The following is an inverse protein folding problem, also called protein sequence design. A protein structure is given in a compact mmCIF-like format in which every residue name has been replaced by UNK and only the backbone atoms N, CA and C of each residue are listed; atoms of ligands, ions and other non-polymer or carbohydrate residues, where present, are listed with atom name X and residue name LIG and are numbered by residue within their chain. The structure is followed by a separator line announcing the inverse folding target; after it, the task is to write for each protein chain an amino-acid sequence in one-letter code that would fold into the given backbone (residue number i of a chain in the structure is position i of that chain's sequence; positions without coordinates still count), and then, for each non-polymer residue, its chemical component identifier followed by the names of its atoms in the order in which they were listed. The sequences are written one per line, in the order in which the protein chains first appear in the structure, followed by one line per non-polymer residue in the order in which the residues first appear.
data_IF_912131011281
#
_entry.id   IF_912131011281
#
_cell.length_a   1.000
_cell.length_b   1.000
_cell.length_c   1.000
_cell.angle_alpha   90.00
_cell.angle_beta   90.00
_cell.angle_gamma   90.00
#
_symmetry.space_group_name_H-M   'P 1'
#
loop_
_entity.id
_entity.type
_entity.pdbx_description
1 polymer ?
#
# COMPACT_ATOMS: atom_id res chain seq x y z
N UNK A 1 37.26 19.63 -28.07
CA UNK A 1 37.37 18.51 -26.96
C UNK A 1 35.73 18.94 -26.24
N UNK A 2 34.38 17.83 -26.48
CA UNK A 2 33.61 17.81 -25.66
C UNK A 2 33.94 16.95 -24.39
N UNK A 3 34.05 17.47 -23.21
CA UNK A 3 34.81 16.61 -22.25
C UNK A 3 32.74 15.67 -21.74
N UNK A 4 33.32 14.25 -22.66
CA UNK A 4 31.97 13.26 -22.38
C UNK A 4 32.21 13.53 -21.10
N UNK A 5 30.37 13.29 -19.97
CA UNK A 5 30.31 12.59 -18.96
C UNK A 5 30.91 11.38 -19.11
N UNK A 6 31.05 11.18 -17.79
CA UNK A 6 31.64 9.67 -18.01
C UNK A 6 30.03 8.66 -17.70
N UNK A 7 29.96 8.01 -18.58
CA UNK A 7 28.54 7.36 -18.89
C UNK A 7 28.28 6.72 -17.01
N UNK A 8 27.43 6.89 -16.73
CA UNK A 8 26.34 6.90 -15.44
C UNK A 8 26.49 5.49 -15.40
N UNK A 9 26.88 4.95 -14.19
CA UNK A 9 27.72 3.34 -14.10
C UNK A 9 26.38 2.34 -13.02
N UNK A 10 25.53 3.20 -13.01
CA UNK A 10 23.76 2.26 -12.37
C UNK A 10 23.09 2.17 -13.14
N UNK A 11 22.84 0.75 -13.37
CA UNK A 11 21.32 0.04 -14.45
C UNK A 11 20.46 1.11 -14.21
N UNK A 12 20.00 1.63 -15.23
CA UNK A 12 18.87 2.84 -15.00
C UNK A 12 17.12 2.33 -14.50
N UNK A 13 17.50 0.83 -14.53
CA UNK A 13 16.16 -0.52 -13.52
C UNK A 13 16.47 0.56 -12.12
N UNK A 14 17.48 0.27 -11.56
CA UNK A 14 18.00 -0.22 -10.27
C UNK A 14 17.70 1.84 -9.61
N UNK A 15 17.96 2.51 -10.51
CA UNK A 15 17.70 4.48 -9.91
C UNK A 15 15.82 4.74 -10.21
N UNK A 16 15.47 4.05 -10.82
CA UNK A 16 14.02 3.96 -10.69
C UNK A 16 13.28 3.09 -9.41
N UNK A 17 13.84 2.12 -9.43
CA UNK A 17 13.70 1.46 -8.08
C UNK A 17 14.03 1.87 -6.65
N UNK A 18 15.22 2.79 -6.75
CA UNK A 18 15.83 3.45 -5.72
C UNK A 18 14.66 4.98 -5.66
N UNK A 19 13.95 5.48 -6.68
CA UNK A 19 13.32 6.54 -6.51
C UNK A 19 12.06 6.29 -5.98
N UNK A 20 11.75 4.93 -6.20
CA UNK A 20 10.58 4.58 -5.96
C UNK A 20 10.32 4.66 -4.25
N UNK A 21 11.13 4.23 -3.66
CA UNK A 21 11.19 4.20 -2.39
C UNK A 21 11.57 5.68 -1.81
N UNK A 22 12.43 5.98 -2.15
CA UNK A 22 13.40 7.07 -1.94
C UNK A 22 12.16 8.66 -1.75
N UNK A 23 10.81 9.00 -2.64
CA UNK A 23 10.02 9.63 -2.89
C UNK A 23 8.66 9.78 -2.38
N UNK A 24 8.43 8.61 -1.82
CA UNK A 24 7.54 7.44 -0.83
C UNK A 24 6.96 8.76 -0.42
N UNK A 25 7.66 9.56 0.35
CA UNK A 25 7.18 10.41 1.34
C UNK A 25 6.92 12.34 0.67
N UNK A 26 8.13 12.00 -0.35
CA UNK A 26 7.74 13.97 -1.50
C UNK A 26 7.09 13.94 -1.97
N UNK A 27 6.19 12.82 -2.11
CA UNK A 27 4.82 12.55 -3.59
C UNK A 27 3.97 12.18 -3.06
N UNK A 28 2.85 13.06 -2.99
CA UNK A 28 1.61 13.14 -2.82
C UNK A 28 1.07 11.42 -2.61
N UNK A 29 -0.03 11.27 -1.86
CA UNK A 29 -0.19 9.37 -2.30
C UNK A 29 -1.47 9.79 -3.23
N UNK A 30 -1.74 10.29 -3.84
CA UNK A 30 -2.79 10.87 -5.07
C UNK A 30 -1.93 10.96 -6.17
N UNK A 31 -1.31 11.37 -5.77
CA UNK A 31 -0.29 11.42 -7.62
C UNK A 31 0.92 10.43 -7.68
N UNK A 32 1.16 9.35 -6.26
CA UNK A 32 2.41 8.49 -6.64
C UNK A 32 2.33 7.92 -7.53
N UNK A 33 1.25 6.79 -7.45
CA UNK A 33 1.12 5.72 -9.09
C UNK A 33 1.09 6.46 -10.48
N UNK A 34 0.81 7.94 -10.61
CA UNK A 34 0.98 8.12 -11.42
C UNK A 34 2.68 8.66 -12.09
N UNK A 35 2.88 9.31 -10.86
CA UNK A 35 4.75 9.54 -11.21
C UNK A 35 5.12 8.58 -11.27
N UNK A 36 5.32 7.44 -10.47
CA UNK A 36 5.17 5.87 -10.48
C UNK A 36 5.73 5.57 -12.04
N UNK A 37 4.64 5.73 -12.44
CA UNK A 37 4.66 5.53 -14.02
C UNK A 37 5.01 5.95 -14.76
N UNK A 38 5.34 7.56 -14.46
CA UNK A 38 6.22 8.69 -15.17
C UNK A 38 7.92 8.06 -14.69
N UNK A 39 8.45 7.15 -13.92
CA UNK A 39 9.86 6.93 -13.63
C UNK A 39 10.01 5.40 -14.62
N UNK A 40 8.61 4.51 -15.02
CA UNK A 40 8.88 3.64 -15.60
C UNK A 40 9.37 4.24 -17.11
N UNK A 41 8.86 5.25 -17.51
CA UNK A 41 8.40 5.89 -19.02
C UNK A 41 10.47 6.38 -18.76
N UNK A 42 11.02 6.23 -18.67
CA UNK A 42 12.58 6.78 -18.37
C UNK A 42 13.25 5.73 -18.62
N UNK A 43 12.62 4.16 -18.44
CA UNK A 43 13.56 3.40 -19.14
C UNK A 43 13.29 2.27 -20.25
N UNK A 44 11.56 2.54 -20.52
CA UNK A 44 11.06 1.36 -21.26
C UNK A 44 9.71 2.71 -22.13
N UNK A 45 10.65 3.39 -23.13
CA UNK A 45 9.36 3.70 -23.80
C UNK A 45 8.23 3.36 -24.13
N UNK A 46 7.17 3.90 -23.78
CA UNK A 46 5.94 3.88 -23.84
C UNK A 46 4.96 5.09 -24.24
N UNK A 47 3.72 5.45 -25.10
CA UNK A 47 3.01 6.57 -25.26
C UNK A 47 1.50 6.43 -24.06
N UNK A 48 1.43 5.47 -23.63
CA UNK A 48 0.41 5.61 -22.24
C UNK A 48 0.30 4.12 -21.57
N UNK A 49 0.05 4.39 -20.49
CA UNK A 49 0.22 3.07 -19.17
C UNK A 49 -1.43 3.37 -18.60
N UNK A 50 -1.63 1.86 -17.85
CA UNK A 50 -2.63 1.62 -17.09
C UNK A 50 -2.00 1.25 -15.80
N UNK A 51 -2.23 1.11 -15.00
CA UNK A 51 -2.35 1.38 -13.34
C UNK A 51 -3.11 0.52 -12.85
N UNK A 52 -4.00 -1.04 -12.68
CA UNK A 52 -4.97 -0.59 -11.71
C UNK A 52 -4.51 -2.20 -10.56
N UNK A 53 -5.57 -1.97 -9.51
CA UNK A 53 -5.27 -2.44 -8.16
C UNK A 53 -6.94 -2.94 -8.13
N UNK A 54 -6.92 -4.33 -7.16
CA UNK A 54 -8.10 -4.73 -7.25
C UNK A 54 -8.42 -6.19 -6.42
N UNK A 55 -9.63 -6.98 -6.83
CA UNK A 55 -9.77 -7.85 -6.59
C UNK A 55 -9.72 -8.80 -7.72
N UNK A 56 -8.91 -10.09 -7.15
CA UNK A 56 -8.54 -11.05 -8.14
C UNK A 56 -10.01 -11.97 -8.56
N UNK A 57 -11.27 -12.27 -7.86
CA UNK A 57 -12.00 -12.87 -8.20
C UNK A 57 -13.42 -12.21 -8.45
N UNK A 58 -13.48 -10.46 -8.67
CA UNK A 58 -14.36 -10.11 -9.00
C UNK A 58 -13.73 -9.58 -10.56
N UNK A 59 -12.24 -8.98 -10.59
CA UNK A 59 -11.16 -8.40 -12.33
C UNK A 59 -11.71 -7.00 -12.23
N UNK A 60 -12.47 -6.85 -10.94
CA UNK A 60 -12.32 -5.07 -11.14
C UNK A 60 -11.61 -4.62 -10.48
N UNK A 61 -11.15 -3.62 -11.14
CA UNK A 61 -10.18 -2.33 -10.22
C UNK A 61 -10.82 -1.35 -9.29
N UNK A 62 -10.20 -1.39 -7.95
CA UNK A 62 -10.98 -0.82 -7.04
C UNK A 62 -10.04 0.98 -7.16
N UNK A 63 -9.04 0.66 -7.69
CA UNK A 63 -7.77 1.83 -8.13
C UNK A 63 -7.82 2.07 -9.39
N UNK A 64 -7.68 2.89 -10.35
CA UNK A 64 -6.99 2.75 -11.62
C UNK A 64 -6.30 4.17 -11.77
N UNK A 65 -4.90 4.15 -12.15
CA UNK A 65 -3.95 4.68 -12.40
C UNK A 65 -3.73 4.83 -14.07
N UNK A 66 -4.16 5.97 -15.09
CA UNK A 66 -3.65 5.94 -16.17
C UNK A 66 -2.89 7.33 -16.54
N UNK A 67 -2.26 6.91 -17.66
CA UNK A 67 -1.03 7.65 -17.98
C UNK A 67 -1.45 8.12 -19.74
N UNK A 68 -1.86 9.11 -20.15
CA UNK A 68 -1.94 8.98 -21.31
C UNK A 68 -2.80 8.42 -22.30
N UNK A 69 -4.08 8.43 -21.20
CA UNK A 69 -5.09 7.10 -21.62
C UNK A 69 -6.12 8.45 -21.19
N UNK A 70 -7.38 8.05 -22.39
CA UNK A 70 -8.64 8.79 -21.75
C UNK A 70 -9.01 7.86 -20.50
N UNK A 71 -9.89 8.91 -19.94
CA UNK A 71 -10.52 8.13 -18.81
C UNK A 71 -11.91 7.03 -18.59
N UNK A 72 -12.21 7.11 -20.19
CA UNK A 72 -13.21 6.11 -20.39
C UNK A 72 -12.25 4.80 -21.18
N UNK A 73 -10.63 4.24 -20.98
CA UNK A 73 -10.52 3.33 -21.37
C UNK A 73 -10.58 2.15 -20.99
N UNK A 74 -10.66 2.09 -19.08
CA UNK A 74 -11.10 1.01 -18.51
C UNK A 74 -12.21 0.17 -18.36
N UNK A 75 -13.36 1.07 -18.85
CA UNK A 75 -14.55 0.53 -19.51
C UNK A 75 -14.23 -0.39 -20.78
N UNK A 76 -13.41 0.41 -21.75
CA UNK A 76 -13.79 -0.37 -23.08
C UNK A 76 -12.71 -2.11 -22.58
N UNK A 77 -11.95 -2.06 -21.82
CA UNK A 77 -11.04 -2.96 -21.17
C UNK A 77 -11.70 -4.08 -20.15
N UNK A 78 -12.46 -3.97 -19.54
CA UNK A 78 -13.61 -4.38 -19.30
C UNK A 78 -15.10 -4.93 -19.70
N UNK A 79 -15.22 -4.39 -20.72
CA UNK A 79 -16.14 -4.89 -21.63
C UNK A 79 -15.53 -5.78 -22.58
N UNK A 80 -14.34 -5.66 -22.80
CA UNK A 80 -13.56 -7.28 -23.53
C UNK A 80 -13.19 -7.99 -23.08
N UNK A 81 -13.03 -8.02 -21.82
CA UNK A 81 -12.44 -8.45 -20.91
C UNK A 81 -12.38 -10.61 -21.20
N UNK A 82 -14.03 -10.98 -21.55
CA UNK A 82 -13.74 -12.29 -22.15
C UNK A 82 -13.53 -12.36 -23.48
N UNK A 83 -12.84 -11.95 -24.35
CA UNK A 83 -11.97 -12.26 -25.37
C UNK A 83 -11.38 -11.51 -25.28
N UNK A 84 -10.33 -11.47 -24.62
CA UNK A 84 -8.84 -10.67 -24.22
C UNK A 84 -7.95 -11.76 -24.05
N UNK A 85 -7.07 -12.22 -25.44
CA UNK A 85 -5.71 -12.99 -25.20
C UNK A 85 -4.96 -13.16 -24.30
N UNK A 86 -4.82 -11.78 -23.34
CA UNK A 86 -3.66 -11.23 -22.34
C UNK A 86 -3.99 -11.65 -21.19
N UNK A 87 -5.76 -12.03 -20.67
CA UNK A 87 -5.98 -11.92 -19.05
C UNK A 87 -5.83 -13.33 -18.81
N UNK A 88 -5.86 -14.26 -19.51
CA UNK A 88 -5.87 -15.60 -19.00
C UNK A 88 -4.23 -15.82 -18.64
N UNK A 89 -3.61 -15.58 -19.15
CA UNK A 89 -2.29 -15.68 -19.26
C UNK A 89 -1.94 -14.77 -17.89
N UNK A 90 -2.21 -13.37 -17.60
CA UNK A 90 -2.00 -12.50 -16.28
C UNK A 90 -2.50 -13.48 -15.03
N UNK A 91 -3.79 -14.11 -15.29
CA UNK A 91 -4.28 -14.59 -13.89
C UNK A 91 -3.29 -15.62 -13.30
N UNK A 92 -2.77 -16.67 -14.71
CA UNK A 92 -2.35 -18.27 -14.59
C UNK A 92 -0.66 -17.84 -14.25
N UNK A 93 0.47 -16.82 -14.63
CA UNK A 93 1.43 -16.72 -14.70
C UNK A 93 1.45 -15.15 -14.47
N UNK A 94 1.39 -14.87 -12.75
CA UNK A 94 1.59 -14.18 -11.92
C UNK A 94 3.29 -13.83 -12.43
N UNK A 95 3.64 -12.56 -11.84
CA UNK A 95 5.03 -12.05 -12.22
C UNK A 95 5.34 -12.16 -13.47
N UNK A 96 5.12 -12.51 -14.33
CA UNK A 96 5.62 -12.60 -15.75
C UNK A 96 4.86 -11.66 -16.81
N UNK A 97 5.81 -10.97 -17.34
CA UNK A 97 5.21 -10.40 -18.72
C UNK A 97 4.77 -10.65 -19.69
N UNK A 98 3.29 -10.23 -19.89
CA UNK A 98 2.62 -10.89 -21.31
C UNK A 98 2.42 -9.78 -22.33
N UNK A 99 3.38 -10.20 -23.74
CA UNK A 99 3.45 -9.46 -24.39
C UNK A 99 1.79 -9.76 -25.58
N UNK A 100 1.07 -8.85 -26.46
CA UNK A 100 0.11 -9.29 -26.98
C UNK A 100 0.21 -9.62 -27.93
N UNK A 101 1.65 -9.35 -28.83
CA UNK A 101 2.05 -10.34 -29.81
C UNK A 101 2.56 -11.61 -29.73
N UNK A 102 2.47 -12.19 -28.57
CA UNK A 102 2.98 -13.57 -28.18
C UNK A 102 1.65 -14.40 -27.81
N UNK A 103 0.86 -13.75 -27.59
CA UNK A 103 -0.20 -14.24 -26.97
C UNK A 103 -1.40 -14.61 -28.61
N UNK A 104 -1.19 -13.67 -29.32
CA UNK A 104 -2.10 -13.86 -30.88
C UNK A 104 -0.96 -12.76 -31.78
N UNK A 105 -1.00 -13.76 -32.88
CA UNK A 105 -0.32 -13.04 -34.29
C UNK A 105 -0.81 -11.78 -34.62
N UNK A 106 0.11 -10.71 -35.02
CA UNK A 106 -0.51 -9.71 -35.00
C UNK A 106 -1.71 -9.49 -36.50
N UNK A 107 -1.32 -10.27 -37.27
CA UNK A 107 -2.69 -10.03 -38.55
C UNK A 107 -4.09 -10.39 -37.74
N UNK A 108 -4.26 -11.72 -36.97
CA UNK A 108 -5.49 -11.75 -36.30
C UNK A 108 -5.53 -10.75 -35.34
N UNK A 109 -4.65 -10.10 -34.35
CA UNK A 109 -4.87 -9.07 -33.04
C UNK A 109 -5.80 -7.64 -34.21
N UNK A 110 -5.25 -7.62 -35.31
CA UNK A 110 -5.78 -6.07 -35.70
C UNK A 110 -6.89 -6.60 -36.23
N UNK A 111 -7.52 -8.08 -36.78
CA UNK A 111 -8.65 -8.34 -37.37
C UNK A 111 -9.67 -8.71 -36.45
N UNK A 112 -9.02 -8.32 -34.78
CA UNK A 112 -9.83 -9.37 -34.01
C UNK A 112 -11.50 -8.11 -33.49
N UNK A 113 -11.93 -8.85 -32.92
CA UNK A 113 -13.17 -7.86 -31.80
C UNK A 113 -12.52 -7.43 -31.10
N UNK A 114 -11.36 -7.11 -30.17
CA UNK A 114 -10.83 -7.05 -29.15
C UNK A 114 -10.14 -5.53 -29.41
N UNK A 115 -9.41 -5.56 -30.67
CA UNK A 115 -8.55 -4.68 -31.48
C UNK A 115 -9.73 -3.53 -31.50
N UNK A 116 -10.19 -3.80 -32.20
CA UNK A 116 -11.67 -2.51 -32.71
C UNK A 116 -12.10 -2.00 -31.63
N UNK A 117 -12.22 -2.64 -30.99
CA UNK A 117 -13.67 -2.18 -29.57
C UNK A 117 -12.86 -1.38 -28.34
N UNK A 118 -11.39 -2.05 -28.10
CA UNK A 118 -10.39 -1.53 -27.29
C UNK A 118 -9.41 -1.01 -27.40
N UNK A 119 -8.25 -1.39 -28.14
CA UNK A 119 -7.11 -0.23 -28.67
C UNK A 119 -6.98 0.40 -29.46
N UNK A 120 -7.89 -0.23 -30.96
CA UNK A 120 -8.08 1.50 -31.89
C UNK A 120 -8.14 2.25 -31.62
N UNK A 121 -9.65 2.44 -30.79
CA UNK A 121 -9.99 3.88 -30.90
C UNK A 121 -9.05 5.10 -29.81
N UNK A 122 -8.44 4.49 -29.08
CA UNK A 122 -7.30 4.76 -28.29
C UNK A 122 -5.91 5.08 -28.47
N UNK A 123 -5.68 4.19 -30.23
CA UNK A 123 -4.43 4.06 -30.63
C UNK A 123 -3.36 3.59 -30.49
N UNK A 124 -3.50 2.55 -29.66
CA UNK A 124 -2.77 1.26 -28.79
C UNK A 124 -2.63 0.35 -30.05
N UNK A 125 -1.46 -0.02 -30.26
CA UNK A 125 -1.46 -1.04 -31.24
C UNK A 125 -0.25 -1.63 -31.02
N UNK A 126 0.85 -1.79 -29.63
CA UNK A 126 1.59 -2.99 -29.12
C UNK A 126 0.95 -2.62 -27.33
N UNK A 127 0.72 -3.95 -26.74
CA UNK A 127 0.67 -4.27 -25.04
C UNK A 127 1.55 -4.96 -24.53
N UNK A 128 2.03 -4.48 -23.39
CA UNK A 128 2.49 -4.95 -22.62
C UNK A 128 2.27 -4.82 -20.95
N UNK A 129 1.85 -6.32 -20.30
CA UNK A 129 1.21 -6.31 -19.14
C UNK A 129 1.77 -7.02 -18.23
N UNK A 130 1.93 -6.95 -17.17
CA UNK A 130 2.38 -7.80 -16.13
C UNK A 130 1.30 -7.46 -14.41
N UNK A 131 0.98 -8.95 -14.06
CA UNK A 131 0.06 -8.62 -12.74
C UNK A 131 0.84 -9.64 -11.77
N UNK A 132 0.32 -9.37 -10.47
CA UNK A 132 1.13 -9.71 -8.98
C UNK A 132 -0.17 -9.77 -8.38
N UNK A 133 -0.15 -11.03 -7.44
CA UNK A 133 -1.50 -11.37 -6.56
C UNK A 133 -0.33 -11.35 -5.33
N UNK A 134 -0.50 -10.29 -4.20
CA UNK A 134 -0.33 -10.49 -2.90
C UNK A 134 -1.02 -11.80 -2.35
N UNK A 135 -0.74 -13.05 -1.78
CA UNK A 135 -1.40 -14.23 -1.70
C UNK A 135 -1.75 -14.32 0.04
N UNK A 136 -1.04 -13.06 0.24
CA UNK A 136 -1.29 -13.09 2.38
C UNK A 136 -2.90 -12.06 2.05
N UNK A 137 -2.44 -11.21 1.19
CA UNK A 137 -3.77 -10.08 1.00
C UNK A 137 -5.11 -10.29 0.38
N UNK A 138 -4.31 -11.01 -0.76
CA UNK A 138 -5.50 -11.47 -1.79
C UNK A 138 -5.46 -10.37 -2.80
N UNK A 139 -4.83 -9.17 -2.53
CA UNK A 139 -4.67 -8.14 -3.47
C UNK A 139 -3.88 -8.23 -4.90
N UNK A 140 -4.38 -7.81 -5.92
CA UNK A 140 -4.22 -8.18 -7.37
C UNK A 140 -3.82 -6.71 -7.98
N UNK A 141 -2.83 -6.44 -8.46
CA UNK A 141 -2.47 -4.93 -9.60
C UNK A 141 -1.75 -5.99 -10.67
N UNK A 142 -1.95 -4.91 -11.30
CA UNK A 142 -1.62 -4.89 -13.07
C UNK A 142 -1.18 -3.95 -13.28
N UNK A 143 -0.14 -3.57 -14.28
CA UNK A 143 0.99 -2.48 -14.63
C UNK A 143 0.57 -3.25 -16.33
N UNK A 144 -0.19 -2.04 -16.79
CA UNK A 144 0.32 -2.35 -18.47
C UNK A 144 0.69 -1.29 -19.26
N UNK A 145 1.64 -1.56 -20.18
CA UNK A 145 2.58 -0.38 -21.33
C UNK A 145 1.78 -0.17 -22.78
N UNK A 146 1.61 0.66 -23.29
CA UNK A 146 1.20 0.89 -24.94
C UNK A 146 1.89 1.71 -25.56
N UNK A 147 2.19 1.31 -27.08
CA UNK A 147 2.59 1.71 -27.92
C UNK A 147 1.85 2.32 -28.57
N UNK A 148 1.93 3.14 -29.18
CA UNK A 148 0.94 3.60 -30.81
C UNK A 148 1.83 3.24 -31.96
N UNK A 149 3.27 3.04 -31.99
CA UNK A 149 3.81 2.73 -33.23
C UNK A 149 3.44 1.33 -33.37
N UNK A 150 2.84 0.54 -34.07
CA UNK A 150 2.90 -0.86 -34.74
C UNK A 150 4.54 -1.68 -34.97
N UNK A 151 5.25 -0.85 -35.18
CA UNK A 151 6.60 -1.08 -35.94
C UNK A 151 7.79 -1.42 -34.74
N UNK A 152 7.46 -0.72 -33.72
CA UNK A 152 8.06 -1.13 -32.58
C UNK A 152 7.27 -2.27 -31.12
N UNK A 153 7.81 -3.07 -31.23
CA UNK A 153 7.85 -4.20 -30.48
C UNK A 153 7.92 -3.97 -29.09
N UNK A 154 7.45 -5.16 -27.74
CA UNK A 154 8.61 -4.58 -27.17
C UNK A 154 9.80 -5.93 -27.06
N UNK A 155 10.80 -5.15 -26.89
CA UNK A 155 12.47 -5.98 -26.63
C UNK A 155 11.65 -7.00 -25.86
N UNK A 156 13.17 -7.99 -25.50
CA UNK A 156 13.48 -8.97 -24.43
C UNK A 156 13.93 -8.14 -23.29
N UNK A 157 14.83 -6.85 -22.84
CA UNK A 157 15.33 -6.16 -22.57
C UNK A 157 14.37 -5.61 -21.65
N UNK A 158 13.69 -4.59 -22.61
CA UNK A 158 12.38 -4.23 -22.03
C UNK A 158 10.77 -5.04 -21.12
N UNK A 159 10.96 -6.09 -21.70
CA UNK A 159 10.20 -7.51 -20.74
C UNK A 159 10.68 -7.60 -19.37
N UNK A 160 12.25 -7.95 -19.40
CA UNK A 160 12.81 -8.10 -18.27
C UNK A 160 12.84 -6.30 -17.38
N UNK A 161 12.96 -5.78 -17.86
CA UNK A 161 13.25 -4.53 -17.08
C UNK A 161 11.54 -4.28 -16.40
N UNK A 162 10.62 -4.30 -17.30
CA UNK A 162 9.20 -4.43 -17.01
C UNK A 162 8.70 -5.51 -15.73
N UNK A 163 9.19 -6.57 -15.75
CA UNK A 163 9.14 -7.20 -14.82
C UNK A 163 9.99 -6.94 -13.43
N UNK A 164 11.21 -6.72 -13.33
CA UNK A 164 11.91 -6.12 -12.28
C UNK A 164 10.98 -4.55 -11.58
N UNK A 165 11.02 -3.82 -12.71
CA UNK A 165 10.13 -2.62 -12.22
C UNK A 165 8.76 -2.49 -12.00
N UNK A 166 7.91 -3.31 -12.42
CA UNK A 166 6.57 -3.63 -11.95
C UNK A 166 6.32 -4.75 -10.58
N UNK A 167 7.47 -5.54 -10.25
CA UNK A 167 7.16 -6.01 -8.81
C UNK A 167 7.87 -4.81 -7.90
N UNK A 168 8.52 -3.80 -8.35
CA UNK A 168 8.65 -2.73 -7.07
C UNK A 168 7.45 -1.37 -7.16
N UNK A 169 7.05 -1.33 -8.24
CA UNK A 169 5.71 -0.25 -8.47
C UNK A 169 4.87 -1.05 -7.14
N UNK A 170 4.44 -2.33 -7.30
CA UNK A 170 3.42 -2.63 -6.52
C UNK A 170 3.72 -2.70 -5.29
N UNK A 171 4.94 -2.33 -4.32
CA UNK A 171 5.43 -2.91 -3.10
C UNK A 171 5.58 -1.56 -2.64
N UNK A 172 6.33 -0.64 -3.40
CA UNK A 172 6.53 1.39 -3.19
C UNK A 172 5.17 1.61 -3.24
N UNK A 173 4.31 1.38 -3.79
CA UNK A 173 3.49 1.98 -3.82
C UNK A 173 2.58 1.81 -2.48
N UNK A 174 2.03 0.33 -1.82
CA UNK A 174 1.49 0.33 -0.75
C UNK A 174 2.51 0.90 0.76
N UNK A 175 3.91 0.76 0.27
CA UNK A 175 4.96 1.32 1.43
C UNK A 175 4.82 2.94 1.35
N UNK A 176 4.47 3.24 -0.05
CA UNK A 176 4.52 5.03 -0.11
C UNK A 176 2.53 5.24 0.96
N UNK A 177 1.95 4.73 0.19
CA UNK A 177 0.40 4.93 0.95
C UNK A 177 0.75 4.81 2.38
N UNK A 178 0.95 4.01 3.26
CA UNK A 178 0.98 4.16 4.44
C UNK A 178 1.92 4.74 5.57
N UNK A 179 2.85 5.21 4.60
CA UNK A 179 3.86 6.46 5.20
C UNK A 179 2.94 7.57 5.25
N UNK A 180 2.56 7.77 4.22
CA UNK A 180 1.75 9.20 4.18
C UNK A 180 0.35 9.35 5.16
N UNK A 181 -0.64 8.20 5.69
CA UNK A 181 -1.14 7.65 6.32
C UNK A 181 -0.43 8.01 8.07
N UNK A 182 0.35 7.13 8.49
CA UNK A 182 1.40 7.29 9.42
C UNK A 182 1.33 9.38 9.78
N UNK A 183 1.67 10.30 8.87
CA UNK A 183 1.86 11.49 9.18
C UNK A 183 0.92 12.03 9.07
N UNK A 184 -0.50 11.42 9.73
CA UNK A 184 -1.63 12.45 9.73
C UNK A 184 -2.25 11.37 10.93
N UNK A 185 -1.89 10.82 11.38
CA UNK A 185 -2.35 9.89 12.96
C UNK A 185 -1.26 10.07 13.88
N UNK A 186 -2.16 11.03 14.83
CA UNK A 186 -1.41 11.71 16.03
C UNK A 186 -0.99 10.42 17.40
N UNK A 187 -1.51 9.65 16.99
CA UNK A 187 -1.06 8.32 17.79
C UNK A 187 -1.23 6.67 17.60
N UNK A 188 -0.45 6.38 17.54
CA UNK A 188 -0.43 4.80 16.94
C UNK A 188 0.41 4.07 18.48
N UNK A 189 -0.24 2.42 18.64
CA UNK A 189 0.28 1.97 19.43
C UNK A 189 1.60 1.21 19.20
N UNK A 190 2.18 0.71 19.89
CA UNK A 190 3.23 0.56 19.71
C UNK A 190 3.38 -1.02 18.93
N UNK A 191 4.09 -1.38 18.26
CA UNK A 191 3.86 -2.91 17.29
C UNK A 191 2.43 -2.97 16.51
N UNK A 192 1.47 -2.22 16.43
CA UNK A 192 0.55 -2.15 15.37
C UNK A 192 0.64 -2.12 14.21
N UNK A 193 0.02 -2.84 13.37
CA UNK A 193 -0.12 -3.09 12.06
C UNK A 193 -1.44 -2.40 11.35
N UNK A 194 -1.42 -1.96 9.87
CA UNK A 194 -3.02 -1.00 9.37
C UNK A 194 -2.75 -2.15 8.36
N UNK A 195 -4.53 -1.59 7.80
CA UNK A 195 -5.02 -1.99 6.73
C UNK A 195 -6.28 -1.12 6.36
N UNK A 196 -5.86 -0.46 4.71
CA UNK A 196 -7.45 -0.17 4.10
C UNK A 196 -8.19 -0.99 3.60
N UNK A 197 -9.54 -0.85 4.12
CA UNK A 197 -10.60 -1.59 3.82
C UNK A 197 -11.98 -1.18 3.10
N UNK A 198 -12.65 -1.78 2.38
CA UNK A 198 -13.95 -1.62 1.95
C UNK A 198 -14.92 -1.95 2.45
N UNK A 199 -16.63 -1.18 2.64
CA UNK A 199 -17.47 -1.35 3.14
C UNK A 199 -17.92 -3.03 3.32
N UNK A 200 -17.10 -3.53 2.60
CA UNK A 200 -17.45 -5.54 2.73
C UNK A 200 -16.42 -6.37 3.08
N UNK A 201 -15.31 -5.29 3.83
CA UNK A 201 -14.14 -5.65 4.37
C UNK A 201 -13.05 -6.18 3.87
N UNK A 202 -13.01 -5.87 2.78
CA UNK A 202 -12.40 -6.16 2.06
C UNK A 202 -10.39 -5.20 2.07
N UNK A 203 -9.92 -6.33 1.60
CA UNK A 203 -8.62 -5.10 1.54
C UNK A 203 -8.11 -4.43 0.22
N UNK A 204 -7.93 -3.19 0.87
CA UNK A 204 -7.57 -2.30 -0.83
C UNK A 204 -5.98 -1.58 -0.30
N UNK A 205 -5.49 -1.78 0.65
CA UNK A 205 -4.03 -1.74 1.25
C UNK A 205 -3.53 -2.59 2.32
N UNK A 206 -2.44 -3.24 3.02
CA UNK A 206 -2.00 -3.91 3.92
C UNK A 206 -0.85 -3.55 4.20
N UNK A 207 -0.52 -3.61 5.33
CA UNK A 207 0.68 -3.75 5.88
C UNK A 207 1.00 -5.36 6.36
N UNK A 208 2.48 -5.58 5.93
CA UNK A 208 2.73 -6.83 6.05
C UNK A 208 2.47 -7.18 7.97
N UNK A 209 2.97 -6.35 8.87
CA UNK A 209 2.39 -6.40 10.41
C UNK A 209 1.17 -6.87 10.63
N UNK A 210 0.10 -6.31 10.02
CA UNK A 210 -1.35 -6.55 10.23
C UNK A 210 -1.43 -7.80 9.78
N UNK A 211 -1.20 -8.63 8.28
CA UNK A 211 -1.14 -9.56 8.08
C UNK A 211 -0.77 -10.53 8.59
N UNK A 212 0.62 -10.68 9.52
CA UNK A 212 1.23 -11.16 10.38
C UNK A 212 0.64 -11.00 11.51
N UNK A 213 -0.26 -10.16 12.68
CA UNK A 213 -1.48 -10.78 13.46
C UNK A 213 -2.22 -11.18 13.13
N UNK A 214 -2.80 -10.95 12.03
CA UNK A 214 -4.02 -11.76 11.50
C UNK A 214 -4.09 -13.26 11.45
N UNK A 215 -2.91 -13.89 10.37
CA UNK A 215 -2.33 -14.86 10.07
C UNK A 215 -2.25 -16.01 11.33
N UNK A 216 -1.79 -15.45 12.10
CA UNK A 216 -1.63 -15.82 13.81
C UNK A 216 -2.28 -16.32 14.69
N UNK A 217 -3.58 -15.02 14.50
CA UNK A 217 -4.73 -15.98 14.99
C UNK A 217 -5.74 -16.39 14.59
N UNK A 218 -5.92 -16.45 12.98
CA UNK A 218 -6.73 -16.57 11.98
C UNK A 218 -5.99 -17.50 11.16
N UNK A 219 -5.35 -18.22 11.17
CA UNK A 219 -4.71 -19.16 10.49
C UNK A 219 -5.47 -19.73 9.14
N UNK A 220 -7.07 -19.77 9.35
CA UNK A 220 -7.65 -20.38 7.75
C UNK A 220 -8.63 -18.92 7.49
N UNK A 221 -8.42 -18.08 7.61
CA UNK A 221 -9.02 -16.47 7.16
C UNK A 221 -9.05 -16.64 5.50
N UNK A 222 -10.17 -16.19 4.95
CA UNK A 222 -9.88 -15.69 3.64
C UNK A 222 -8.88 -14.60 3.40
N UNK A 223 -7.56 -15.01 2.55
CA UNK A 223 -6.96 -13.37 2.42
C UNK A 223 -6.81 -12.26 1.80
N UNK A 224 -8.43 -12.40 1.88
CA UNK A 224 -8.96 -11.17 0.40
C UNK A 224 -9.57 -10.02 1.43
N UNK A 225 -10.25 -10.63 2.82
CA UNK A 225 -11.46 -9.94 3.66
C UNK A 225 -10.80 -10.15 5.26
N UNK A 226 -11.30 -9.44 5.52
CA UNK A 226 -11.04 -9.51 7.18
C UNK A 226 -11.69 -10.44 8.09
N UNK A 227 -11.35 -11.00 9.07
CA UNK A 227 -11.79 -12.17 9.63
C UNK A 227 -12.99 -11.83 10.80
N UNK A 228 -13.13 -10.84 10.63
CA UNK A 228 -14.11 -10.29 11.71
C UNK A 228 -14.83 -9.26 11.29
N UNK A 229 -16.41 -9.22 12.18
CA UNK A 229 -17.01 -7.67 12.18
C UNK A 229 -16.32 -6.77 11.95
N UNK A 230 -16.52 -5.32 11.45
CA UNK A 230 -16.27 -4.16 11.61
C UNK A 230 -16.59 -3.42 13.07
N UNK A 231 -15.61 -2.52 13.56
CA UNK A 231 -16.29 -1.88 14.41
C UNK A 231 -16.71 -0.70 14.25
N UNK A 232 -17.85 0.01 14.49
CA UNK A 232 -18.49 1.42 14.25
C UNK A 232 -17.12 2.45 14.24
N UNK A 233 -16.99 3.22 13.09
CA UNK A 233 -16.38 4.02 13.10
C UNK A 233 -16.14 5.07 13.89
N UNK A 234 -14.67 5.34 14.26
CA UNK A 234 -13.88 5.94 15.79
C UNK A 234 -13.84 4.75 16.49
N UNK A 235 -14.65 3.54 16.83
CA UNK A 235 -14.44 2.94 18.11
C UNK A 235 -13.06 2.17 17.55
N UNK A 236 -12.58 1.42 18.88
CA UNK A 236 -11.89 0.82 19.16
C UNK A 236 -12.60 -0.61 20.33
N UNK A 237 -12.29 -1.70 19.40
CA UNK A 237 -12.41 -3.07 20.30
C UNK A 237 -11.72 -3.89 20.56
N UNK A 238 -11.69 -4.75 21.63
CA UNK A 238 -11.17 -5.72 22.22
C UNK A 238 -11.53 -6.85 20.97
N UNK A 239 -10.94 -7.59 20.02
CA UNK A 239 -10.98 -9.08 19.52
C UNK A 239 -9.78 -9.79 20.08
N UNK A 240 -10.61 -11.09 20.57
CA UNK A 240 -9.77 -11.95 21.43
C UNK A 240 -8.45 -11.45 21.83
N UNK A 241 -7.39 -11.46 21.58
CA UNK A 241 -5.98 -11.11 22.49
C UNK A 241 -5.56 -9.37 21.66
N UNK A 242 -6.55 -9.22 20.37
CA UNK A 242 -6.14 -7.58 19.90
C UNK A 242 -6.93 -6.98 20.22
N UNK A 243 -6.87 -5.37 19.81
CA UNK A 243 -7.41 -4.54 20.15
C UNK A 243 -7.58 -4.12 18.14
N UNK A 244 -8.31 -3.43 18.02
CA UNK A 244 -8.95 -3.19 16.90
C UNK A 244 -9.65 -1.58 16.89
N UNK A 245 -9.06 -0.90 15.98
CA UNK A 245 -9.49 0.50 15.61
C UNK A 245 -10.13 0.56 14.48
N UNK A 246 -11.31 1.42 14.30
CA UNK A 246 -12.13 1.72 12.91
C UNK A 246 -11.56 2.89 12.80
N UNK A 247 -11.10 3.34 11.76
CA UNK A 247 -10.94 5.02 11.52
C UNK A 247 -11.67 5.56 10.14
N UNK A 248 -12.78 6.05 10.21
CA UNK A 248 -13.18 6.75 8.60
C UNK A 248 -12.09 7.18 7.65
N UNK A 249 -12.25 6.46 6.40
CA UNK A 249 -11.16 7.05 5.70
C UNK A 249 -12.18 7.63 4.51
N UNK A 250 -12.38 8.34 3.64
CA UNK A 250 -13.95 8.78 2.44
C UNK A 250 -14.66 7.62 2.78
N UNK A 251 -14.62 6.79 1.62
CA UNK A 251 -15.86 5.77 1.20
C UNK A 251 -15.01 4.16 1.67
N UNK A 252 -13.83 4.42 2.50
CA UNK A 252 -13.15 3.25 3.07
C UNK A 252 -12.93 3.27 4.45
N UNK A 253 -12.58 2.60 5.23
CA UNK A 253 -12.03 2.33 6.38
C UNK A 253 -10.69 1.86 6.69
N UNK A 254 -9.76 2.58 7.42
CA UNK A 254 -8.69 2.23 7.69
C UNK A 254 -8.41 1.45 9.09
N UNK A 255 -8.10 0.75 9.46
CA UNK A 255 -8.19 -0.29 10.53
C UNK A 255 -6.75 -0.79 10.88
N UNK A 256 -6.44 -0.37 12.07
CA UNK A 256 -5.68 -0.42 13.07
C UNK A 256 -5.39 -1.50 14.28
N UNK A 257 -4.96 -2.43 14.22
CA UNK A 257 -4.86 -3.82 15.06
C UNK A 257 -3.52 -3.47 15.74
N UNK A 258 -3.50 -4.28 16.89
CA UNK A 258 -2.26 -4.53 17.87
C UNK A 258 -2.86 -5.53 19.27
N UNK A 259 -1.62 -6.16 19.57
CA UNK A 259 -1.70 -7.15 20.98
C UNK A 259 -2.96 -6.17 22.26
N UNK A 260 -3.45 -6.36 22.51
CA UNK A 260 -4.60 -6.33 23.84
C UNK A 260 -3.22 -5.86 25.03
N UNK A 261 -2.87 -5.02 25.44
CA UNK A 261 -2.09 -4.84 26.64
C UNK A 261 -2.38 -3.77 27.89
N UNK A 262 -1.91 -3.61 28.86
CA UNK A 262 -2.08 -2.87 30.00
C UNK A 262 -2.70 -1.04 29.89
N UNK A 263 -1.90 -0.75 28.55
CA UNK A 263 -2.13 0.71 28.13
C UNK A 263 -3.35 0.49 27.30
N UNK A 264 -3.77 -0.52 27.13
CA UNK A 264 -5.24 -0.15 27.06
C UNK A 264 -6.39 -0.23 27.42
N UNK A 265 -6.05 -0.51 29.09
CA UNK A 265 -6.90 -0.18 29.57
C UNK A 265 -6.84 1.83 30.15
N UNK A 266 -6.04 2.22 29.63
CA UNK A 266 -5.66 3.85 29.93
C UNK A 266 -6.95 4.71 29.01
N UNK A 267 -7.57 5.58 29.78
CA UNK A 267 -8.42 6.98 28.59
C UNK A 267 -7.59 7.41 27.96
N UNK A 268 -7.54 7.96 26.66
CA UNK A 268 -7.24 8.88 26.05
C UNK A 268 -5.93 9.77 26.88
N UNK A 269 -6.71 10.47 28.04
CA UNK A 269 -5.56 11.28 28.32
C UNK A 269 -4.73 10.87 29.60
N UNK A 270 -5.39 9.95 30.13
CA UNK A 270 -4.20 9.25 30.65
C UNK A 270 -3.05 8.60 29.79
N UNK A 271 -3.43 8.34 29.02
CA UNK A 271 -2.13 7.15 27.90
C UNK A 271 -1.61 8.59 27.43
N UNK A 272 -2.02 10.00 27.27
CA UNK A 272 -1.47 11.03 26.80
C UNK A 272 -0.18 11.76 27.95
N UNK A 273 -0.15 11.29 28.91
CA UNK A 273 0.39 12.16 30.15
C UNK A 273 1.51 10.45 30.18
N UNK A 274 1.01 9.19 30.05
CA UNK A 274 1.90 8.08 30.03
C UNK A 274 3.05 8.21 28.81
N UNK A 275 2.65 8.52 27.65
CA UNK A 275 3.65 8.71 26.64
C UNK A 275 4.63 9.83 27.10
N UNK A 276 4.44 11.15 27.74
CA UNK A 276 5.20 12.07 27.72
C UNK A 276 5.85 11.62 29.22
N UNK A 277 5.57 11.39 29.89
CA UNK A 277 6.49 10.60 30.96
C UNK A 277 7.36 9.81 31.14
N UNK A 278 7.16 8.80 30.01
CA UNK A 278 7.75 7.77 29.50
C UNK A 278 9.23 8.29 28.48
N UNK A 279 8.76 9.41 28.26
CA UNK A 279 9.76 10.23 27.06
C UNK A 279 10.57 10.75 27.82
N UNK A 280 10.95 11.02 29.01
CA UNK A 280 11.97 11.64 29.97
C UNK A 280 11.08 12.65 30.58
N UNK A 281 9.89 13.28 29.81
CA UNK A 281 9.78 14.76 30.27
C UNK A 281 9.38 14.83 31.97
N UNK A 282 9.56 15.76 32.49
CA UNK A 282 9.25 16.21 33.79
C UNK A 282 7.70 16.26 33.75
N UNK A 283 7.24 16.48 35.16
CA UNK A 283 5.79 16.81 35.19
C UNK A 283 5.31 18.13 34.73
N UNK A 284 6.36 19.21 35.07
CA UNK A 284 5.80 20.31 34.65
C UNK A 284 6.47 20.72 32.70
N UNK A 285 6.60 19.46 32.31
CA UNK A 285 7.11 19.51 31.12
C UNK A 285 5.94 19.34 30.03
N UNK A 286 6.04 18.10 30.97
CA UNK A 286 4.02 17.14 30.37
C UNK A 286 2.99 18.04 30.22
N UNK A 287 2.67 18.56 31.63
CA UNK A 287 1.63 19.88 32.02
C UNK A 287 1.38 20.56 31.18
N UNK A 288 3.12 21.42 30.56
CA UNK A 288 2.93 22.73 29.47
C UNK A 288 2.52 22.11 27.83
N UNK A 289 2.94 20.90 28.06
CA UNK A 289 2.40 20.37 26.39
C UNK A 289 0.76 19.67 26.46
N UNK A 290 0.61 19.29 27.27
CA UNK A 290 -0.76 18.74 27.74
C UNK A 290 -1.75 20.12 27.96
N UNK A 291 -1.02 21.14 28.27
CA UNK A 291 -2.31 22.17 29.01
C UNK A 291 -2.92 21.93 29.90
N UNK A 292 -2.71 21.31 30.76
CA UNK A 292 -2.78 21.04 32.34
C UNK A 292 -2.01 21.94 33.60
N UNK A 293 -2.04 21.74 34.66
CA UNK A 293 -1.38 21.82 35.99
C UNK A 293 -0.59 20.95 36.24
N UNK A 294 0.78 20.75 36.69
CA UNK A 294 1.66 20.00 37.15
C UNK A 294 1.20 18.85 37.98
N UNK A 295 0.22 19.32 39.07
CA UNK A 295 -0.54 18.54 39.98
C UNK A 295 -1.55 17.73 39.02
N UNK A 296 -2.48 17.93 38.04
CA UNK A 296 -3.26 17.32 37.72
C UNK A 296 -2.27 16.12 36.52
N UNK A 297 -0.88 16.42 36.27
CA UNK A 297 -0.71 15.03 35.72
C UNK A 297 0.03 14.07 36.98
N UNK A 298 0.25 14.69 37.88
CA UNK A 298 0.71 13.59 39.18
C UNK A 298 0.05 12.96 39.56
N UNK A 299 -1.84 14.11 39.67
CA UNK A 299 -2.95 13.01 40.30
C UNK A 299 -3.20 12.22 39.03
N UNK A 300 -2.99 12.14 37.60
CA UNK A 300 -3.49 11.07 36.65
C UNK A 300 -2.53 10.15 36.62
N UNK A 301 -1.04 10.37 37.04
CA UNK A 301 0.04 9.20 37.12
C UNK A 301 -0.58 8.70 38.42
N UNK A 302 -0.99 8.70 39.16
CA UNK A 302 -0.81 8.01 40.42
C UNK A 302 -2.16 7.16 40.06
N UNK A 303 -3.30 7.51 39.27
CA UNK A 303 -4.44 6.47 39.27
C UNK A 303 -3.53 5.45 38.02
N UNK A 304 -3.17 5.88 37.19
CA UNK A 304 -2.10 5.18 35.99
C UNK A 304 -1.22 3.87 36.61
N UNK A 305 -0.52 4.43 37.86
CA UNK A 305 0.15 3.37 38.54
C UNK A 305 -0.67 2.23 38.99
N UNK A 306 -1.59 2.42 39.98
CA UNK A 306 -2.56 1.67 40.56
C UNK A 306 -3.36 0.97 39.33
N UNK A 307 -3.91 1.85 38.04
CA UNK A 307 -4.55 1.02 37.25
C UNK A 307 -3.33 -0.43 36.10
N UNK A 308 -2.54 0.22 36.12
CA UNK A 308 -1.40 -0.72 35.13
C UNK A 308 -0.44 -1.94 35.92
N UNK A 309 -1.14 -1.47 37.64
CA UNK A 309 -0.03 -2.36 38.64
C UNK A 309 1.34 -2.21 39.01
N UNK A 310 2.06 -0.79 38.39
CA UNK A 310 3.26 -0.28 37.96
C UNK A 310 4.01 0.43 39.05
N UNK A 311 4.51 0.24 39.96
CA UNK A 311 5.75 1.25 41.02
C UNK A 311 6.52 2.04 40.47
N UNK A 312 7.35 2.18 39.41
CA UNK A 312 8.34 3.07 38.71
C UNK A 312 7.67 3.84 37.89
N UNK A 313 8.95 5.03 37.53
CA UNK A 313 8.73 5.76 36.08
C UNK A 313 9.08 4.25 35.27
N UNK A 314 10.69 3.80 35.56
CA UNK A 314 11.01 2.79 34.83
C UNK A 314 10.45 2.11 34.48
N UNK A 315 9.63 1.00 35.62
CA UNK A 315 8.17 0.29 34.93
C UNK A 315 7.23 0.86 33.50
N UNK A 316 6.80 1.82 34.25
CA UNK A 316 5.90 2.61 33.25
C UNK A 316 6.53 2.85 32.00
N UNK A 317 7.92 3.12 31.72
CA UNK A 317 8.44 3.40 30.43
C UNK A 317 8.18 1.95 29.78
N UNK A 318 8.94 0.67 30.16
CA UNK A 318 9.08 -0.49 30.09
C UNK A 318 8.23 -0.69 29.23
N UNK A 319 6.59 -0.50 30.10
CA UNK A 319 5.57 -1.08 29.46
C UNK A 319 5.20 -0.11 28.18
N UNK A 320 5.41 1.24 28.43
CA UNK A 320 5.36 1.98 26.82
C UNK A 320 6.80 1.67 25.33
N UNK A 321 8.06 0.70 26.14
CA UNK A 321 9.12 0.49 25.26
C UNK A 321 9.43 -0.71 25.68
N UNK A 322 8.97 -1.68 25.22
CA UNK A 322 9.09 -3.20 25.53
C UNK A 322 10.70 -3.56 24.68
N UNK A 323 11.39 -3.68 25.02
CA UNK A 323 12.91 -4.05 24.53
C UNK A 323 13.88 -2.35 24.73
N UNK A 324 13.85 -1.12 25.17
CA UNK A 324 14.75 -0.39 26.08
C UNK A 324 15.74 -0.38 26.86
N UNK A 325 15.43 -1.76 27.63
CA UNK A 325 16.38 -2.16 29.07
C UNK A 325 17.79 -2.59 27.74
N UNK A 326 18.49 -1.41 27.90
CA UNK A 326 20.32 -1.50 27.75
C UNK A 326 20.95 -0.41 28.82
N UNK A 327 21.63 -0.96 29.89
CA UNK A 327 22.20 -0.20 30.44
C UNK A 327 22.93 0.84 29.70
#
# INVERSE_FOLDING_TARGET
MTKSIPNDTIDPVDRVISRLYRWAMAVPPGQYRNWALEQVGRVIPHDGALWGSGSRSTLKFHTVTLQNLPKDYPAALEATTAVNPILPHLLEQLDVPADMSEMMADERFYNSEIYRRTFQPFGIERILSMSHLDRRSGIYSLVSLYRSDRNKPFTELEKQQHKRIAFHLFNAASHAYFLHLLKTQPERPMGAGAAVIDQHGNFQETQPRFLEMLDERFPNRQPQQLPFKLPDPGQTVAFQDLMVRSEPLNDLALITIWPAGPLDRLTGREREIVYCVAQGLSFKQAAKKIGVAPSTVANHLYRVYRKLGVFSRTELASLVYPGSDKP
#
